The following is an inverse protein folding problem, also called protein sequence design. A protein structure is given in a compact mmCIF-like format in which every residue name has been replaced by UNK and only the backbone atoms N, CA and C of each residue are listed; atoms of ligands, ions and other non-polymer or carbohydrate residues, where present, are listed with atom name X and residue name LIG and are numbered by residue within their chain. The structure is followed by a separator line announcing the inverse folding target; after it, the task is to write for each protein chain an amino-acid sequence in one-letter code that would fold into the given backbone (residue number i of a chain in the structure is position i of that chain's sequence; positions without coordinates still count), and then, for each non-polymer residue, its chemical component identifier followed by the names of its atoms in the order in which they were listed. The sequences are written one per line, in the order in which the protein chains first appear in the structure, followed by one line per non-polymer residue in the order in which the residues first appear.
data_IF_935842827932
#
_entry.id   IF_935842827932
#
_cell.length_a   1.000
_cell.length_b   1.000
_cell.length_c   1.000
_cell.angle_alpha   90.00
_cell.angle_beta   90.00
_cell.angle_gamma   90.00
#
_symmetry.space_group_name_H-M   'P 1'
#
loop_
_entity.id
_entity.type
_entity.pdbx_description
1 polymer ?
#
# COMPACT_ATOMS: atom_id res chain seq x y z
N UNK A 1 -6.83 -15.36 -10.19
CA UNK A 1 -5.60 -15.71 -11.42
C UNK A 1 -5.13 -17.13 -10.78
N UNK A 2 -5.32 -17.78 -12.23
CA UNK A 2 -4.35 -19.06 -11.53
C UNK A 2 -2.82 -18.80 -11.89
N UNK A 3 -1.96 -19.70 -11.38
CA UNK A 3 -0.49 -19.06 -11.44
C UNK A 3 0.03 -20.44 -10.95
N UNK A 4 1.65 -20.85 -11.00
CA UNK A 4 2.07 -21.84 -10.48
C UNK A 4 2.77 -21.53 -9.36
N UNK A 5 2.70 -20.50 -8.56
CA UNK A 5 2.89 -19.85 -7.11
C UNK A 5 2.30 -20.88 -6.00
N UNK A 6 2.98 -21.21 -5.05
CA UNK A 6 2.93 -21.52 -3.90
C UNK A 6 2.63 -23.02 -3.91
N UNK A 7 2.75 -23.75 -5.68
CA UNK A 7 2.98 -25.48 -5.58
C UNK A 7 4.30 -26.27 -4.55
N UNK A 8 3.77 -26.58 -4.06
CA UNK A 8 5.11 -27.35 -3.33
C UNK A 8 5.71 -26.21 -1.85
N UNK A 9 4.48 -25.56 -1.62
CA UNK A 9 4.69 -24.72 -0.46
C UNK A 9 3.71 -25.43 0.77
N UNK A 10 3.68 -24.78 2.01
CA UNK A 10 3.45 -25.54 2.93
C UNK A 10 1.88 -24.02 3.07
N UNK A 11 2.35 -23.31 2.07
CA UNK A 11 0.79 -22.10 2.03
C UNK A 11 -0.33 -22.38 1.53
N UNK A 12 -0.24 -23.36 0.98
CA UNK A 12 -1.42 -24.29 0.64
C UNK A 12 -2.23 -25.02 1.75
N UNK A 13 -1.21 -25.08 3.32
CA UNK A 13 -1.79 -25.67 4.38
C UNK A 13 -2.78 -24.65 5.60
N UNK A 14 -2.24 -23.31 5.41
CA UNK A 14 -2.72 -22.51 6.01
C UNK A 14 -3.87 -21.14 5.13
N UNK A 15 -4.05 -21.25 3.90
CA UNK A 15 -5.13 -20.91 3.04
C UNK A 15 -5.85 -21.73 2.23
N UNK A 16 -6.65 -22.55 2.94
CA UNK A 16 -7.97 -23.37 2.70
C UNK A 16 -8.82 -23.14 1.24
N UNK A 17 -8.99 -21.26 1.03
CA UNK A 17 -9.29 -20.56 0.47
C UNK A 17 -9.04 -21.00 -1.07
N UNK A 18 -7.66 -21.36 -1.20
CA UNK A 18 -6.43 -21.30 -2.38
C UNK A 18 -6.86 -22.54 -2.63
N UNK A 19 -7.19 -22.54 -3.87
CA UNK A 19 -7.41 -24.35 -4.42
C UNK A 19 -6.50 -24.11 -5.73
N UNK A 20 -6.04 -25.63 -5.55
CA UNK A 20 -5.22 -26.30 -6.83
C UNK A 20 -6.16 -27.00 -7.78
N UNK A 21 -6.37 -26.13 -9.29
CA UNK A 21 -6.85 -26.85 -10.08
C UNK A 21 -6.63 -27.27 -11.04
N UNK A 22 -6.79 -28.24 -11.87
CA UNK A 22 -6.15 -28.97 -13.23
C UNK A 22 -6.40 -27.47 -14.54
N UNK A 23 -5.42 -27.12 -15.39
CA UNK A 23 -5.46 -26.10 -16.40
C UNK A 23 -6.42 -26.90 -17.59
N UNK A 24 -7.24 -26.79 -18.32
CA UNK A 24 -8.63 -27.53 -18.88
C UNK A 24 -7.71 -27.39 -20.44
N UNK A 25 -6.82 -26.85 -20.95
CA UNK A 25 -6.12 -26.56 -22.23
C UNK A 25 -4.85 -27.96 -22.18
N UNK A 26 -3.98 -27.94 -20.88
CA UNK A 26 -2.94 -28.68 -20.51
C UNK A 26 -3.03 -29.49 -19.48
N UNK A 27 -3.77 -29.54 -19.15
CA UNK A 27 -4.38 -30.38 -17.59
C UNK A 27 -3.03 -30.59 -16.66
N UNK A 28 -2.09 -29.15 -16.59
CA UNK A 28 -1.25 -29.24 -15.38
C UNK A 28 -1.94 -28.58 -14.38
N UNK A 29 -1.36 -29.32 -13.05
CA UNK A 29 -2.13 -28.48 -12.12
C UNK A 29 -1.29 -27.19 -11.92
N UNK A 30 -2.42 -26.11 -11.58
CA UNK A 30 -2.32 -24.82 -11.29
C UNK A 30 -3.01 -24.15 -9.89
N UNK A 31 -2.23 -23.45 -9.22
CA UNK A 31 -2.91 -22.31 -8.17
C UNK A 31 -3.91 -21.78 -8.59
N UNK A 32 -4.95 -21.26 -8.00
CA UNK A 32 -6.13 -20.39 -8.46
C UNK A 32 -6.45 -19.88 -7.27
N UNK A 33 -6.17 -18.57 -7.05
CA UNK A 33 -6.05 -17.62 -6.32
C UNK A 33 -7.11 -16.95 -5.92
N UNK A 34 -8.49 -17.06 -4.76
CA UNK A 34 -9.19 -16.11 -4.48
C UNK A 34 -9.30 -14.56 -5.07
N UNK A 35 -10.37 -14.25 -5.62
CA UNK A 35 -9.99 -11.93 -5.90
C UNK A 35 -9.20 -11.53 -4.40
N UNK A 36 -8.67 -10.82 -3.99
CA UNK A 36 -8.37 -10.00 -3.26
C UNK A 36 -9.58 -8.45 -2.97
N UNK A 37 -10.24 -8.63 -2.26
CA UNK A 37 -11.37 -7.42 -2.11
C UNK A 37 -10.74 -6.52 -0.92
N UNK A 38 -10.84 -5.37 -1.48
CA UNK A 38 -10.27 -4.34 -0.25
C UNK A 38 -11.36 -2.90 -0.27
N UNK A 39 -12.08 -2.53 1.02
CA UNK A 39 -13.02 -1.87 1.70
C UNK A 39 -12.42 -0.46 1.35
N UNK A 40 -11.20 -0.05 1.96
CA UNK A 40 -10.56 1.14 1.21
C UNK A 40 -8.71 1.23 1.78
N UNK A 41 -8.72 1.40 0.41
CA UNK A 41 -7.05 1.68 0.23
C UNK A 41 -6.46 3.41 0.47
N UNK A 42 -5.57 3.44 1.39
CA UNK A 42 -4.82 4.61 2.19
C UNK A 42 -3.45 4.26 1.15
N UNK A 43 -3.35 5.64 0.58
CA UNK A 43 -1.75 5.36 -0.64
C UNK A 43 -1.04 6.90 -0.13
N UNK A 44 0.22 6.69 -0.37
CA UNK A 44 0.97 7.99 0.03
C UNK A 44 1.69 8.70 -1.34
N UNK A 45 1.65 9.65 -1.59
CA UNK A 45 1.84 9.95 -2.87
C UNK A 45 2.65 11.10 -2.42
N UNK A 46 3.76 11.62 -3.77
CA UNK A 46 4.92 12.88 -3.59
C UNK A 46 3.71 14.42 -3.60
N UNK A 47 2.91 13.91 -4.58
CA UNK A 47 2.01 15.41 -5.14
C UNK A 47 0.62 14.60 -5.72
N UNK A 48 -0.85 15.33 -4.94
CA UNK A 48 -1.94 15.19 -5.81
C UNK A 48 -2.34 16.64 -5.86
N UNK A 49 -3.63 16.53 -6.76
CA UNK A 49 -4.05 17.26 -7.02
C UNK A 49 -5.66 17.47 -6.44
N UNK A 50 -6.69 17.79 -6.37
CA UNK A 50 -7.69 17.86 -5.65
C UNK A 50 -8.53 17.23 -6.69
N UNK A 51 -8.25 16.48 -7.62
CA UNK A 51 -8.96 15.66 -8.75
C UNK A 51 -8.77 14.04 -7.95
N UNK A 52 -7.40 13.75 -7.24
CA UNK A 52 -7.42 12.81 -6.74
C UNK A 52 -6.20 12.32 -8.03
N UNK A 53 -5.58 12.93 -8.71
CA UNK A 53 -4.52 12.57 -9.38
C UNK A 53 -3.25 12.68 -8.76
N UNK A 54 -2.80 11.49 -8.55
CA UNK A 54 -1.23 11.44 -7.93
C UNK A 54 -0.15 11.80 -8.69
N UNK A 55 1.14 11.52 -8.13
CA UNK A 55 2.69 11.32 -9.02
C UNK A 55 3.36 10.95 -7.17
N UNK A 56 3.19 9.45 -7.14
CA UNK A 56 4.29 8.45 -6.53
C UNK A 56 5.53 8.33 -6.54
N UNK A 57 6.05 8.54 -7.94
CA UNK A 57 7.74 8.73 -7.51
C UNK A 57 8.11 7.29 -8.78
N UNK A 58 7.53 6.60 -9.00
CA UNK A 58 8.27 5.70 -9.97
C UNK A 58 8.09 4.01 -9.99
N UNK A 59 7.99 4.01 -8.41
CA UNK A 59 7.71 2.88 -7.71
C UNK A 59 6.48 2.59 -7.07
N UNK A 60 5.85 1.82 -7.87
CA UNK A 60 4.22 1.87 -7.30
C UNK A 60 3.73 0.77 -6.77
N UNK A 61 4.60 -0.53 -7.00
CA UNK A 61 4.17 -1.70 -5.91
C UNK A 61 3.11 -2.48 -6.28
N UNK A 62 1.99 -2.00 -5.46
CA UNK A 62 0.36 -2.74 -5.90
C UNK A 62 -0.41 -1.25 -5.63
N UNK A 63 -0.50 0.17 -5.69
CA UNK A 63 -0.93 0.82 -5.53
C UNK A 63 -1.69 1.13 -5.94
N UNK A 64 -1.27 1.04 -7.77
CA UNK A 64 -2.55 0.82 -9.02
C UNK A 64 -3.71 0.58 -8.72
N UNK A 65 -3.26 -1.15 -8.38
CA UNK A 65 -3.60 -2.24 -8.34
C UNK A 65 -4.87 -2.06 -6.94
N UNK A 66 -4.28 -1.61 -6.02
CA UNK A 66 -5.38 -1.44 -4.69
C UNK A 66 -6.47 -0.21 -4.83
N UNK A 67 -6.32 1.20 -5.85
CA UNK A 67 -6.54 2.48 -6.18
C UNK A 67 -7.99 1.99 -7.06
N UNK A 68 -7.64 0.55 -7.75
CA UNK A 68 -9.32 0.07 -8.88
C UNK A 68 -9.96 -0.80 -7.98
N UNK A 69 -9.42 -1.82 -6.96
CA UNK A 69 -10.01 -2.85 -6.42
C UNK A 69 -10.18 -2.21 -5.19
N UNK A 70 -10.67 -1.39 -4.34
CA UNK A 70 -10.75 -0.37 -3.16
C UNK A 70 -12.45 0.19 -3.58
N UNK A 71 -13.16 -0.08 -2.72
CA UNK A 71 -14.59 0.88 -2.70
C UNK A 71 -14.21 2.08 -2.23
N UNK A 72 -13.25 2.24 -1.32
CA UNK A 72 -12.63 3.68 -1.08
C UNK A 72 -11.67 3.75 -1.66
N UNK A 73 -10.66 5.28 -1.85
CA UNK A 73 -9.11 5.11 -2.10
C UNK A 73 -8.82 6.43 -1.75
N UNK A 74 -8.28 6.52 -0.30
CA UNK A 74 -8.00 7.88 0.34
C UNK A 74 -6.25 8.33 -0.08
N UNK A 75 -6.08 9.25 -0.82
CA UNK A 75 -4.79 9.70 -0.87
C UNK A 75 -3.83 10.36 0.24
N UNK A 76 -2.91 10.31 0.81
CA UNK A 76 -2.28 11.48 1.32
C UNK A 76 -1.43 12.11 0.52
N UNK A 77 -0.96 13.04 0.49
CA UNK A 77 -0.04 13.42 -0.04
C UNK A 77 0.72 14.46 0.47
N UNK A 78 2.37 14.57 0.56
CA UNK A 78 3.52 15.59 0.81
C UNK A 78 3.09 16.78 0.61
N UNK A 79 2.81 17.45 -0.56
CA UNK A 79 2.27 18.01 -0.95
C UNK A 79 1.17 17.78 -2.02
N UNK A 80 -0.20 19.19 -2.04
CA UNK A 80 -1.67 18.95 -2.77
C UNK A 80 -1.71 20.17 -3.30
N UNK A 81 -1.66 20.07 -4.65
CA UNK A 81 -1.82 21.27 -5.52
C UNK A 81 -3.04 21.55 -6.14
N UNK A 82 -3.24 22.88 -6.88
CA UNK A 82 -5.19 22.85 -8.11
C UNK A 82 -4.63 21.93 -8.64
N UNK A 83 -3.97 21.52 -9.30
CA UNK A 83 -4.12 20.86 -10.79
C UNK A 83 -2.37 19.99 -10.95
N UNK A 84 -2.64 19.01 -11.19
CA UNK A 84 -1.00 18.08 -11.78
C UNK A 84 -1.15 18.19 -13.36
N UNK A 85 0.20 18.56 -14.00
CA UNK A 85 0.35 18.08 -15.47
C UNK A 85 1.36 17.25 -15.69
N UNK A 86 1.29 16.68 -16.60
CA UNK A 86 2.09 15.25 -17.12
C UNK A 86 1.31 14.12 -16.85
N UNK A 87 2.51 13.30 -16.90
CA UNK A 87 2.06 11.74 -16.81
C UNK A 87 1.92 11.26 -14.86
N UNK A 88 0.74 10.92 -14.80
CA UNK A 88 0.22 10.72 -13.53
C UNK A 88 0.65 9.15 -13.23
N UNK A 89 0.84 8.73 -11.92
CA UNK A 89 0.82 7.11 -11.47
C UNK A 89 -0.17 6.68 -11.27
N UNK A 90 -1.06 7.76 -10.61
CA UNK A 90 -2.30 7.16 -10.17
C UNK A 90 -3.42 8.42 -10.87
N UNK A 91 -4.79 7.72 -11.06
CA UNK A 91 -5.89 8.57 -11.68
C UNK A 91 -6.60 9.04 -10.74
N UNK A 92 -7.38 10.26 -11.04
CA UNK A 92 -8.33 10.47 -9.93
C UNK A 92 -9.52 10.05 -9.82
N UNK A 93 -9.82 9.05 -10.83
CA UNK A 93 -11.03 8.95 -10.94
C UNK A 93 -11.99 7.81 -10.03
N UNK A 94 -11.08 6.94 -9.12
CA UNK A 94 -11.37 5.81 -7.85
C UNK A 94 -10.74 6.51 -6.87
N UNK A 95 -10.30 8.00 -6.87
CA UNK A 95 -9.61 8.65 -5.69
C UNK A 95 -11.21 9.65 -5.21
N UNK A 96 -11.36 8.72 -3.76
CA UNK A 96 -12.48 9.31 -3.14
C UNK A 96 -12.14 10.64 -2.37
N UNK A 97 -10.78 10.80 -1.50
CA UNK A 97 -10.52 11.31 -0.98
C UNK A 97 -8.93 12.30 -0.77
N UNK A 98 -8.35 13.35 -0.86
CA UNK A 98 -7.21 13.77 -0.81
C UNK A 98 -6.74 14.71 0.30
N UNK A 99 -5.71 14.10 0.88
CA UNK A 99 -5.25 14.66 2.25
C UNK A 99 -3.88 15.03 2.16
N UNK A 100 -3.87 16.22 2.49
CA UNK A 100 -2.34 17.14 2.88
C UNK A 100 -1.85 16.68 4.22
N UNK A 101 -1.10 15.65 4.14
CA UNK A 101 0.25 14.97 5.24
C UNK A 101 1.75 14.64 4.68
N UNK A 102 2.02 16.12 5.09
CA UNK A 102 3.58 16.30 4.90
C UNK A 102 4.22 15.22 6.17
N UNK A 103 5.52 14.76 5.58
CA UNK A 103 6.06 13.87 6.41
C UNK A 103 4.90 12.61 6.79
N UNK A 104 3.84 12.28 5.93
CA UNK A 104 2.68 10.99 6.16
C UNK A 104 3.41 9.67 5.95
N UNK A 105 4.36 9.75 4.94
CA UNK A 105 5.29 8.50 4.97
C UNK A 105 5.89 7.91 5.85
N UNK A 106 6.75 8.93 6.58
CA UNK A 106 7.60 8.54 7.65
C UNK A 106 7.07 7.56 9.14
N UNK A 107 8.30 6.86 9.36
CA UNK A 107 9.41 6.52 9.36
C UNK A 107 9.75 5.67 8.39
N UNK A 108 8.84 4.97 7.19
CA UNK A 108 9.62 4.63 6.41
C UNK A 108 9.87 6.00 5.02
N UNK A 109 10.44 5.91 4.11
CA UNK A 109 10.81 6.46 2.89
C UNK A 109 9.84 7.24 1.77
N UNK A 110 9.56 8.20 1.49
CA UNK A 110 9.26 9.12 0.70
C UNK A 110 10.22 9.39 -0.30
N UNK A 111 10.87 8.73 -1.26
CA UNK A 111 12.12 9.49 -2.25
C UNK A 111 11.35 10.21 -3.38
N UNK A 112 12.48 11.17 -3.56
CA UNK A 112 13.36 11.80 -2.80
C UNK A 112 13.14 12.74 -1.79
N UNK A 113 12.20 12.66 -1.41
CA UNK A 113 11.85 13.98 -0.67
C UNK A 113 12.56 13.73 1.20
N UNK A 114 12.54 11.88 1.59
CA UNK A 114 13.34 11.65 2.82
C UNK A 114 13.21 10.18 2.61
N UNK A 115 14.85 9.62 3.65
CA UNK A 115 14.84 8.72 3.48
C UNK A 115 14.26 7.75 4.37
N UNK A 116 14.47 6.25 4.38
CA UNK A 116 14.17 5.80 5.74
C UNK A 116 14.28 6.13 7.17
N UNK A 117 13.28 6.66 8.35
CA UNK A 117 13.96 6.80 9.17
C UNK A 117 14.00 5.48 10.11
N UNK A 118 15.32 4.99 9.61
CA UNK A 118 15.88 3.70 10.25
C UNK A 118 16.15 3.92 12.00
N UNK A 119 16.48 4.73 12.56
CA UNK A 119 16.77 4.87 13.89
C UNK A 119 15.19 5.01 14.61
N UNK A 120 13.84 5.31 14.18
CA UNK A 120 12.52 5.22 14.63
C UNK A 120 12.21 4.14 14.64
N UNK A 121 12.62 3.15 13.10
CA UNK A 121 11.76 2.23 13.01
C UNK A 121 12.48 0.93 13.65
N UNK A 122 13.95 1.00 14.40
CA UNK A 122 14.60 0.38 15.51
C UNK A 122 13.98 0.95 17.10
N UNK A 123 13.71 1.94 17.46
CA UNK A 123 13.07 2.68 18.32
C UNK A 123 11.26 1.94 18.44
N UNK A 124 10.43 2.06 17.37
CA UNK A 124 9.40 0.54 17.35
C UNK A 124 9.68 -0.75 18.01
N UNK A 125 10.97 -0.85 16.53
CA UNK A 125 11.39 -3.04 17.00
C UNK A 125 11.20 -3.15 18.43
N UNK A 126 12.08 -2.36 19.17
CA UNK A 126 12.58 -2.42 20.83
C UNK A 126 11.65 -1.99 21.71
N UNK A 127 10.48 -1.13 21.51
CA UNK A 127 9.96 -1.09 22.53
C UNK A 127 8.57 -1.41 22.04
N UNK A 128 7.92 -1.85 21.16
CA UNK A 128 6.82 -2.49 21.00
C UNK A 128 6.46 -3.65 21.54
N UNK A 129 7.71 -5.14 21.69
CA UNK A 129 7.11 -6.09 22.12
C UNK A 129 6.11 -6.41 23.46
N UNK A 130 6.65 -5.50 24.15
CA UNK A 130 6.26 -5.10 25.55
C UNK A 130 5.03 -3.64 26.00
N UNK A 131 5.52 -2.55 25.32
CA UNK A 131 5.61 -1.02 25.54
C UNK A 131 4.99 -0.27 24.49
N UNK A 132 3.92 -1.17 23.51
CA UNK A 132 3.49 -0.55 22.47
C UNK A 132 2.99 1.03 22.71
N UNK A 133 2.16 0.99 23.80
CA UNK A 133 0.94 2.06 24.09
C UNK A 133 1.79 3.19 24.63
N UNK A 134 3.02 2.83 25.39
CA UNK A 134 3.54 4.32 25.27
C UNK A 134 5.06 4.92 24.43
N UNK A 135 4.97 3.86 23.59
CA UNK A 135 5.84 4.31 22.48
C UNK A 135 4.74 5.33 21.63
N UNK A 136 3.35 4.46 20.89
CA UNK A 136 2.37 4.95 20.54
C UNK A 136 2.54 6.54 21.37
N UNK A 137 2.17 6.75 22.59
CA UNK A 137 1.92 7.99 23.35
C UNK A 137 2.92 8.75 23.01
N UNK A 138 4.15 8.52 23.47
CA UNK A 138 5.50 8.78 23.13
C UNK A 138 5.79 9.84 21.52
N UNK A 139 5.15 8.90 20.69
CA UNK A 139 5.11 9.22 19.00
C UNK A 139 3.91 10.11 19.11
N UNK A 140 2.90 10.17 19.07
CA UNK A 140 1.68 11.27 19.34
C UNK A 140 2.18 11.97 19.84
N UNK A 141 2.65 12.40 21.05
CA UNK A 141 2.98 13.44 21.60
C UNK A 141 3.87 14.80 21.00
N UNK A 142 4.66 14.05 20.00
CA UNK A 142 5.64 14.55 19.29
C UNK A 142 5.58 15.75 18.54
N UNK A 143 4.02 15.52 17.84
CA UNK A 143 3.92 16.21 16.69
C UNK A 143 4.37 15.76 15.21
N UNK A 144 3.67 15.51 14.38
CA UNK A 144 3.88 15.31 12.86
C UNK A 144 4.24 16.85 12.15
#
# INVERSE_FOLDING_TARGET
MPGRGWLGTDLLKVRPDVRVIADPYTGEEVVAFPAVTCDVAVIHALRADRAGNAVLGGNLAVDAELSLVAERVIVTAEEVVERLEGPLDLSGIPVTAVVHAPRGAWPTSCYPLYPVGGGELLRYTELCPDGFEEYLSGFLAQGA
#
